data_IF_921332894787
#
_entry.id   IF_921332894787
#
_cell.length_a   1.000
_cell.length_b   1.000
_cell.length_c   1.000
_cell.angle_alpha   90.00
_cell.angle_beta   90.00
_cell.angle_gamma   90.00
#
_symmetry.space_group_name_H-M   'P 1'
#
loop_
_entity.id
_entity.type
_entity.pdbx_description
1 polymer ?
#
# COMPACT_ATOMS: atom_id res chain seq x y z
N UNK A 1 -2.48 -16.49 -27.09
CA UNK A 1 -2.87 -14.87 -27.91
C UNK A 1 -1.88 -14.07 -27.32
N UNK A 2 -0.71 -13.79 -26.85
CA UNK A 2 0.67 -13.45 -26.28
C UNK A 2 1.64 -12.70 -27.15
N UNK A 3 1.22 -11.45 -28.51
CA UNK A 3 2.26 -11.51 -29.32
C UNK A 3 2.16 -10.23 -29.85
N UNK A 4 1.45 -9.32 -29.43
CA UNK A 4 1.33 -7.90 -30.31
C UNK A 4 1.13 -6.66 -29.39
N UNK A 5 1.67 -6.43 -28.14
CA UNK A 5 1.34 -5.78 -26.89
C UNK A 5 2.47 -5.16 -26.39
N UNK A 6 3.97 -5.36 -26.82
CA UNK A 6 4.84 -5.62 -25.98
C UNK A 6 5.89 -4.23 -26.28
N UNK A 7 4.96 -3.19 -26.69
CA UNK A 7 5.41 -1.79 -25.68
C UNK A 7 5.55 -1.71 -24.35
N UNK A 8 5.01 -2.63 -23.47
CA UNK A 8 4.93 -2.22 -21.87
C UNK A 8 5.73 -3.59 -21.57
N UNK A 9 6.52 -3.39 -21.02
CA UNK A 9 7.69 -4.32 -20.09
C UNK A 9 7.55 -3.86 -18.55
N UNK A 10 7.99 -5.00 -17.57
CA UNK A 10 8.16 -4.29 -16.08
C UNK A 10 9.49 -5.04 -16.14
N UNK A 11 10.66 -4.47 -15.72
CA UNK A 11 11.82 -4.98 -15.03
C UNK A 11 12.26 -4.91 -13.62
N UNK A 12 11.92 -6.06 -12.77
CA UNK A 12 12.50 -6.07 -11.93
C UNK A 12 13.62 -6.05 -11.89
N UNK A 13 14.10 -4.64 -10.44
CA UNK A 13 15.30 -4.17 -10.63
C UNK A 13 15.84 -3.86 -9.24
N UNK A 14 16.62 -5.02 -8.80
CA UNK A 14 17.00 -5.28 -7.35
C UNK A 14 18.40 -4.87 -7.21
N UNK A 15 18.03 -4.36 -5.66
CA UNK A 15 18.82 -3.35 -5.24
C UNK A 15 20.36 -3.99 -5.22
N UNK A 16 21.29 -3.30 -6.10
CA UNK A 16 22.63 -4.26 -6.57
C UNK A 16 23.68 -2.62 -5.41
N UNK A 17 24.49 -3.10 -4.52
CA UNK A 17 25.35 -2.69 -4.63
C UNK A 17 26.34 -2.59 -5.50
N UNK A 18 26.35 -1.15 -5.74
CA UNK A 18 26.95 -0.81 -7.21
C UNK A 18 27.92 0.39 -6.88
N UNK A 19 27.85 1.17 -5.55
CA UNK A 19 29.01 1.90 -4.72
C UNK A 19 29.95 1.40 -4.75
N UNK A 20 31.36 1.98 -4.54
CA UNK A 20 32.77 1.50 -3.39
C UNK A 20 31.71 1.74 -1.70
N UNK A 21 31.54 0.82 -1.65
CA UNK A 21 31.09 1.02 0.08
C UNK A 21 29.94 -0.36 0.01
N UNK A 22 29.75 -0.83 1.52
CA UNK A 22 28.96 -1.92 1.41
C UNK A 22 26.82 -1.19 1.33
N UNK A 23 27.13 -0.08 0.95
CA UNK A 23 25.52 0.51 1.24
C UNK A 23 24.73 0.44 0.20
N UNK A 24 23.54 -0.27 0.48
CA UNK A 24 22.34 -0.27 -0.33
C UNK A 24 21.71 1.36 -1.22
N UNK A 25 20.69 1.33 -1.09
CA UNK A 25 20.29 2.27 -1.52
C UNK A 25 19.78 3.84 -0.68
N UNK A 26 20.70 5.04 -0.66
CA UNK A 26 20.99 5.70 0.40
C UNK A 26 19.76 6.55 0.68
N UNK A 27 18.64 6.16 -0.39
CA UNK A 27 17.69 7.22 -0.46
C UNK A 27 16.82 6.73 -1.74
N UNK A 28 15.48 7.57 -1.85
CA UNK A 28 14.16 7.19 -3.10
C UNK A 28 15.14 7.91 -4.01
N UNK A 29 15.34 8.57 -4.09
CA UNK A 29 16.68 9.29 -5.36
C UNK A 29 17.98 8.42 -6.01
N UNK A 30 18.39 7.98 -4.70
CA UNK A 30 19.67 7.26 -4.81
C UNK A 30 18.89 5.68 -5.67
N UNK A 31 17.97 5.18 -5.24
CA UNK A 31 17.41 4.17 -5.85
C UNK A 31 17.10 4.61 -7.21
N UNK A 32 16.92 5.46 -7.38
CA UNK A 32 16.75 5.83 -9.39
C UNK A 32 18.20 6.14 -9.73
N UNK A 33 18.97 7.04 -8.93
CA UNK A 33 20.30 7.13 -9.72
C UNK A 33 21.09 6.35 -10.09
N UNK A 34 21.21 5.22 -9.12
CA UNK A 34 21.74 3.73 -9.29
C UNK A 34 21.26 2.83 -10.86
N UNK A 35 20.29 3.10 -10.99
CA UNK A 35 19.22 2.98 -12.19
C UNK A 35 19.37 3.49 -13.08
N UNK A 36 19.74 5.03 -13.41
CA UNK A 36 19.58 6.00 -14.17
C UNK A 36 19.87 5.19 -15.90
N UNK A 37 20.46 4.39 -15.88
CA UNK A 37 20.83 3.86 -17.72
C UNK A 37 19.40 3.21 -17.90
N UNK A 38 18.55 2.77 -17.33
CA UNK A 38 17.44 2.19 -17.62
C UNK A 38 16.45 3.43 -18.13
N UNK A 39 16.54 4.83 -17.46
CA UNK A 39 15.52 5.78 -17.73
C UNK A 39 16.37 6.65 -19.09
N UNK A 40 17.53 6.40 -19.04
CA UNK A 40 18.59 6.65 -20.52
C UNK A 40 18.58 5.83 -21.71
N UNK A 41 18.12 4.52 -21.63
CA UNK A 41 18.11 3.28 -22.63
C UNK A 41 16.43 3.89 -23.00
N UNK A 42 15.46 3.82 -22.12
CA UNK A 42 14.52 4.30 -22.88
C UNK A 42 14.00 5.03 -23.26
N UNK A 43 14.52 6.43 -23.02
CA UNK A 43 14.84 8.27 -23.29
C UNK A 43 13.31 8.16 -23.82
N UNK A 44 12.69 8.13 -22.45
CA UNK A 44 10.81 8.80 -22.59
C UNK A 44 11.48 10.45 -22.15
N UNK A 45 9.74 11.12 -22.94
CA UNK A 45 9.98 12.42 -22.48
C UNK A 45 9.78 12.84 -21.10
N UNK A 46 8.91 11.94 -20.20
CA UNK A 46 8.42 12.26 -19.25
C UNK A 46 8.68 10.97 -18.43
N UNK A 47 8.54 10.59 -17.11
CA UNK A 47 9.32 9.95 -15.91
C UNK A 47 8.32 10.33 -14.87
N UNK A 48 7.21 8.99 -14.60
CA UNK A 48 6.18 9.09 -13.33
C UNK A 48 7.15 8.01 -12.38
N UNK A 49 6.81 8.56 -10.81
CA UNK A 49 8.20 7.95 -9.84
C UNK A 49 6.48 8.01 -8.79
N UNK A 50 6.41 6.34 -8.29
CA UNK A 50 5.62 6.13 -7.07
C UNK A 50 5.97 5.46 -6.25
N UNK A 51 5.85 6.02 -5.04
CA UNK A 51 5.75 5.11 -3.96
C UNK A 51 5.11 3.60 -4.01
N UNK A 52 5.87 2.76 -3.22
CA UNK A 52 5.48 1.12 -3.56
C UNK A 52 4.51 0.65 -1.98
N UNK A 53 4.25 1.64 -1.04
CA UNK A 53 3.72 1.50 0.44
C UNK A 53 2.29 2.24 0.51
N UNK A 54 1.77 2.82 -0.50
CA UNK A 54 0.72 3.36 -0.38
C UNK A 54 -0.72 2.83 -1.39
N UNK A 55 -1.78 2.37 -0.82
CA UNK A 55 -2.80 2.42 -1.50
C UNK A 55 -3.57 3.04 -2.05
N UNK A 56 -3.77 2.95 -3.21
CA UNK A 56 -5.23 4.29 -4.01
C UNK A 56 -5.47 4.00 -5.89
N UNK A 57 -6.42 4.06 -6.42
CA UNK A 57 -5.69 4.25 -7.92
C UNK A 57 -6.18 5.86 -8.32
N UNK A 58 -5.50 5.75 -9.37
CA UNK A 58 -5.26 6.93 -9.90
C UNK A 58 -5.19 6.52 -11.53
N UNK A 59 -5.89 7.80 -12.00
CA UNK A 59 -5.49 7.99 -13.67
C UNK A 59 -4.68 8.90 -13.85
N UNK A 60 -3.34 7.90 -13.92
CA UNK A 60 -2.06 8.67 -14.22
C UNK A 60 -2.18 9.45 -15.65
N UNK A 61 -3.04 8.97 -16.35
CA UNK A 61 -3.04 10.11 -17.83
C UNK A 61 -3.86 11.60 -17.46
N UNK A 62 -4.61 11.61 -17.01
CA UNK A 62 -4.91 13.06 -16.05
C UNK A 62 -3.78 13.98 -15.72
N UNK A 63 -3.07 12.97 -14.55
CA UNK A 63 -2.02 13.67 -14.37
C UNK A 63 -0.73 14.21 -15.28
N UNK A 64 -0.55 13.27 -16.29
CA UNK A 64 0.48 13.62 -16.94
C UNK A 64 -0.27 14.33 -18.44
N UNK A 65 -1.78 14.47 -18.18
CA UNK A 65 -2.09 15.42 -19.40
C UNK A 65 -2.26 17.12 -18.51
N UNK A 66 -1.90 17.47 -17.21
CA UNK A 66 -2.16 18.44 -16.30
C UNK A 66 -0.61 18.84 -16.46
N UNK A 67 0.11 17.66 -16.19
CA UNK A 67 1.97 18.24 -16.52
C UNK A 67 1.67 18.96 -17.61
N UNK A 68 1.42 18.44 -19.02
CA UNK A 68 1.75 18.58 -19.97
C UNK A 68 1.06 20.01 -20.25
N UNK A 69 -0.17 20.38 -20.05
CA UNK A 69 -0.93 21.74 -20.16
C UNK A 69 -0.32 22.70 -19.08
N UNK A 70 0.27 22.37 -18.23
CA UNK A 70 1.05 23.28 -17.02
C UNK A 70 2.24 23.93 -17.60
N UNK A 71 2.69 22.83 -18.72
CA UNK A 71 3.91 22.80 -19.01
C UNK A 71 4.98 22.83 -18.15
N UNK A 72 4.92 21.85 -16.90
CA UNK A 72 5.79 22.16 -15.81
C UNK A 72 6.59 21.01 -16.02
N UNK A 73 7.44 21.12 -15.11
CA UNK A 73 8.71 20.22 -15.17
C UNK A 73 8.98 19.23 -14.15
N UNK A 74 8.03 19.48 -13.01
CA UNK A 74 7.88 18.60 -12.02
C UNK A 74 6.30 18.71 -11.42
N UNK A 75 5.79 17.68 -11.24
CA UNK A 75 4.44 17.79 -10.76
C UNK A 75 4.30 16.82 -9.64
N UNK A 76 3.76 16.84 -8.58
CA UNK A 76 3.52 16.46 -7.24
C UNK A 76 2.05 16.13 -6.70
N UNK A 77 1.82 15.12 -7.17
CA UNK A 77 -0.18 14.57 -6.76
C UNK A 77 0.68 14.55 -5.24
N UNK A 78 -0.77 15.36 -4.78
CA UNK A 78 -1.48 16.15 -3.60
C UNK A 78 -2.77 16.00 -3.20
N UNK A 79 -3.26 15.50 -2.10
CA UNK A 79 -4.11 15.39 -0.57
C UNK A 79 -4.57 15.99 0.03
N UNK A 80 -5.64 16.46 0.21
CA UNK A 80 -5.71 17.15 1.65
C UNK A 80 -5.93 16.49 2.80
N UNK A 81 -5.38 16.32 3.69
CA UNK A 81 -5.47 15.60 4.61
C UNK A 81 -5.70 16.77 5.79
N UNK A 82 -6.04 16.24 7.16
CA UNK A 82 -6.06 16.97 8.15
C UNK A 82 -4.61 17.58 8.88
N UNK A 83 -4.84 18.97 9.58
CA UNK A 83 -3.69 19.57 10.19
C UNK A 83 -3.13 18.65 11.02
N UNK A 84 -3.66 18.23 11.82
CA UNK A 84 -2.97 16.66 12.88
C UNK A 84 -2.41 15.73 12.33
N UNK A 85 -2.25 15.83 10.66
CA UNK A 85 -0.86 14.46 9.96
C UNK A 85 0.18 15.05 9.39
N UNK A 86 -0.14 16.89 9.63
CA UNK A 86 1.20 17.12 8.80
C UNK A 86 2.80 16.74 8.83
N UNK A 87 2.63 16.45 9.86
CA UNK A 87 4.32 15.25 10.70
C UNK A 87 4.38 14.16 9.91
N UNK A 88 3.50 13.33 9.75
CA UNK A 88 3.70 12.08 8.67
C UNK A 88 4.39 12.78 7.06
N UNK A 89 3.74 13.36 6.34
CA UNK A 89 3.63 13.70 5.40
C UNK A 89 4.40 14.89 5.08
N UNK A 90 5.41 15.09 3.67
CA UNK A 90 5.79 16.21 3.30
C UNK A 90 4.30 17.10 2.41
N UNK A 91 4.29 18.08 3.01
CA UNK A 91 3.32 19.36 2.76
C UNK A 91 3.75 20.14 1.89
N UNK A 92 2.59 20.65 0.95
CA UNK A 92 2.94 21.43 -0.20
C UNK A 92 2.45 22.82 0.03
N UNK A 93 3.26 23.56 0.30
CA UNK A 93 2.45 25.09 0.07
C UNK A 93 2.33 25.68 -1.65
N UNK A 94 0.58 25.81 -1.89
CA UNK A 94 0.69 25.92 -3.56
C UNK A 94 -0.28 26.96 -3.38
N UNK A 95 0.07 28.21 -4.60
CA UNK A 95 -0.59 28.85 -5.38
C UNK A 95 -2.17 28.07 -5.55
N UNK A 96 -3.02 29.29 -6.17
CA UNK A 96 -4.48 29.00 -6.49
C UNK A 96 -4.49 28.65 -8.04
N UNK A 97 -3.58 28.53 -8.84
CA UNK A 97 -3.30 27.89 -9.89
C UNK A 97 -2.22 26.31 -10.11
N UNK A 98 -2.02 25.72 -8.59
CA UNK A 98 -1.56 24.77 -8.42
C UNK A 98 0.30 25.40 -8.45
N UNK A 99 0.30 26.15 -8.67
CA UNK A 99 2.28 26.40 -8.31
C UNK A 99 2.68 26.37 -7.30
N UNK A 100 3.95 25.61 -7.39
CA UNK A 100 4.41 25.18 -5.83
C UNK A 100 5.07 26.13 -5.02
N UNK A 101 4.82 26.65 -3.91
CA UNK A 101 5.53 28.05 -3.22
C UNK A 101 6.90 27.70 -2.18
N UNK A 102 5.85 26.23 -1.34
CA UNK A 102 7.21 25.74 -0.57
C UNK A 102 6.72 24.22 -0.70
N UNK A 103 7.67 23.42 0.27
CA UNK A 103 7.63 22.29 0.53
C UNK A 103 8.26 21.43 1.84
N UNK A 104 7.78 21.43 2.41
CA UNK A 104 7.95 20.93 4.03
C UNK A 104 7.85 20.10 4.32
N UNK A 105 8.48 19.06 4.06
CA UNK A 105 8.77 17.75 4.96
C UNK A 105 8.91 17.48 6.28
N UNK A 106 7.42 16.63 6.70
CA UNK A 106 7.09 16.11 7.78
C UNK A 106 6.84 17.25 9.09
N UNK A 107 6.72 18.48 9.06
CA UNK A 107 6.82 19.36 9.52
C UNK A 107 5.13 19.70 10.47
N UNK A 108 4.74 19.63 11.33
CA UNK A 108 4.03 19.77 12.37
C UNK A 108 3.42 21.01 12.03
N UNK A 109 4.09 21.89 12.25
CA UNK A 109 3.88 23.38 11.93
C UNK A 109 3.54 24.09 10.36
N UNK A 110 3.66 22.87 9.43
CA UNK A 110 3.53 23.31 8.03
C UNK A 110 2.46 24.07 7.90
N UNK A 111 2.28 25.11 6.67
CA UNK A 111 0.98 25.78 6.50
C UNK A 111 -0.17 24.93 6.08
N UNK A 112 -1.23 25.59 6.39
CA UNK A 112 -2.61 25.07 6.35
C UNK A 112 -2.99 25.73 4.59
N UNK A 113 -3.83 24.53 3.76
CA UNK A 113 -4.29 25.51 3.23
C UNK A 113 -5.33 26.34 2.68
N UNK A 114 -5.21 27.77 1.83
CA UNK A 114 -5.69 28.89 2.28
C UNK A 114 -7.38 28.77 2.38
N UNK A 115 -7.62 28.09 1.55
CA UNK A 115 -9.28 28.31 1.64
C UNK A 115 -9.77 27.36 2.66
N UNK A 116 -9.02 26.29 3.29
CA UNK A 116 -9.13 25.17 4.39
C UNK A 116 -8.17 25.01 5.35
N UNK A 117 -8.64 26.09 6.35
CA UNK A 117 -7.51 26.02 7.66
C UNK A 117 -7.60 24.87 8.40
N UNK A 118 -7.75 23.89 8.39
CA UNK A 118 -8.08 22.95 8.93
C UNK A 118 -7.26 21.85 8.25
N UNK A 119 -7.10 22.02 6.87
CA UNK A 119 -6.11 20.35 6.23
C UNK A 119 -4.82 21.49 5.50
N UNK A 120 -3.89 20.64 5.13
CA UNK A 120 -2.54 20.77 4.98
C UNK A 120 -2.99 19.93 3.01
N UNK A 121 -2.03 20.54 2.57
CA UNK A 121 -2.08 19.49 0.90
C UNK A 121 -1.03 18.92 0.95
N UNK A 122 -1.14 17.77 1.66
CA UNK A 122 -0.04 16.73 1.58
C UNK A 122 0.43 15.83 0.24
N UNK A 123 1.74 15.50 0.50
CA UNK A 123 2.30 15.17 -1.16
C UNK A 123 2.34 13.25 -0.56
N UNK A 124 1.68 12.90 -2.22
CA UNK A 124 1.22 11.16 -2.02
C UNK A 124 2.61 10.47 -2.56
N UNK A 125 3.93 11.13 -2.44
CA UNK A 125 4.82 10.44 -2.76
C UNK A 125 5.07 10.00 -4.40
N UNK A 126 4.14 10.61 -5.26
CA UNK A 126 3.76 10.26 -6.65
C UNK A 126 4.39 11.51 -7.47
N UNK A 127 4.88 11.17 -8.39
CA UNK A 127 5.60 12.63 -8.72
C UNK A 127 5.24 12.43 -10.38
N UNK A 128 5.71 13.15 -11.58
CA UNK A 128 5.68 13.37 -13.40
C UNK A 128 6.63 14.05 -13.12
N UNK A 129 8.16 14.14 -13.59
CA UNK A 129 9.31 14.91 -14.16
C UNK A 129 8.97 14.58 -15.71
N UNK A 130 9.82 16.23 -16.42
CA UNK A 130 10.18 16.04 -17.53
C UNK A 130 11.69 15.10 -17.28
N UNK A 131 11.80 14.26 -18.06
CA UNK A 131 13.45 13.30 -17.94
C UNK A 131 14.35 13.78 -18.26
N UNK A 132 14.52 15.53 -18.79
CA UNK A 132 16.12 16.42 -18.79
C UNK A 132 15.88 17.03 -17.26
N UNK A 133 14.84 17.30 -16.35
CA UNK A 133 15.49 17.85 -15.06
C UNK A 133 15.27 16.56 -14.24
N UNK A 134 14.67 15.32 -14.25
CA UNK A 134 15.27 14.39 -13.49
C UNK A 134 16.77 14.20 -13.66
N UNK A 135 16.92 13.64 -14.61
CA UNK A 135 18.48 13.37 -15.09
C UNK A 135 19.41 14.20 -14.14
N UNK A 136 19.16 15.62 -14.57
CA UNK A 136 20.16 16.81 -14.07
C UNK A 136 19.98 16.67 -12.73
N UNK A 137 18.66 16.59 -12.02
CA UNK A 137 18.95 16.89 -10.67
C UNK A 137 19.27 15.69 -9.50
N UNK A 138 19.27 14.22 -10.41
CA UNK A 138 19.90 12.77 -10.05
C UNK A 138 21.05 12.98 -9.99
N UNK A 139 21.68 13.35 -10.83
CA UNK A 139 23.23 13.60 -10.88
C UNK A 139 23.75 14.54 -10.07
N UNK A 140 23.15 16.00 -9.96
CA UNK A 140 23.80 16.75 -9.09
C UNK A 140 23.13 16.46 -7.62
N UNK A 141 22.28 15.70 -7.41
CA UNK A 141 22.17 14.93 -5.89
C UNK A 141 23.36 14.43 -5.34
N UNK A 142 23.49 13.33 -6.59
CA UNK A 142 24.18 12.22 -6.31
C UNK A 142 25.92 12.32 -6.05
N UNK A 143 26.27 14.22 -6.44
CA UNK A 143 27.50 14.58 -6.15
C UNK A 143 27.52 15.17 -4.60
N UNK A 144 26.50 15.73 -4.15
CA UNK A 144 26.03 16.44 -2.93
C UNK A 144 26.63 15.40 -1.57
N UNK A 145 27.40 15.33 -1.22
CA UNK A 145 27.39 14.46 0.37
C UNK A 145 27.20 15.06 1.31
N UNK A 146 26.72 16.23 1.43
CA UNK A 146 25.51 16.72 2.47
C UNK A 146 23.68 15.72 2.03
N UNK A 147 23.60 15.71 1.01
CA UNK A 147 22.46 14.92 0.63
C UNK A 147 21.88 13.88 1.21
N UNK A 148 20.83 13.55 1.84
CA UNK A 148 20.07 12.03 2.29
C UNK A 148 19.73 11.54 1.02
N UNK A 149 19.94 11.95 -0.24
CA UNK A 149 19.58 11.27 -1.74
C UNK A 149 17.87 10.90 -1.39
N UNK A 150 16.91 12.09 -1.21
CA UNK A 150 15.88 11.54 -0.97
C UNK A 150 14.86 12.95 -1.68
N UNK A 151 13.63 12.16 -2.23
CA UNK A 151 13.04 13.64 -3.20
C UNK A 151 12.43 14.72 -2.34
N UNK A 152 11.76 14.05 -1.28
CA UNK A 152 10.79 15.07 0.03
C UNK A 152 11.87 15.83 0.51
N UNK A 153 13.18 15.46 0.60
CA UNK A 153 14.28 16.23 1.71
C UNK A 153 14.99 17.01 1.25
N UNK A 154 15.22 16.57 -0.29
CA UNK A 154 16.25 17.04 -0.93
C UNK A 154 16.25 17.38 -2.26
N UNK A 155 15.53 17.09 -3.16
CA UNK A 155 15.32 16.99 -5.12
C UNK A 155 14.12 18.21 -4.63
N UNK A 156 12.65 17.76 -4.13
CA UNK A 156 11.76 18.60 -4.42
C UNK A 156 11.81 20.33 -3.51
N UNK A 157 12.43 20.08 -2.45
CA UNK A 157 12.74 21.61 -1.86
C UNK A 157 13.81 22.70 -2.81
N UNK A 158 14.57 21.64 -2.93
CA UNK A 158 15.52 22.22 -4.15
C UNK A 158 15.24 22.95 -5.20
N UNK A 159 13.85 22.86 -5.77
CA UNK A 159 13.32 22.74 -7.25
C UNK A 159 12.65 24.03 -7.49
N UNK A 160 12.35 24.48 -5.70
CA UNK A 160 11.32 25.21 -5.36
C UNK A 160 11.92 27.13 -6.14
N UNK A 161 11.26 27.47 -6.73
CA UNK A 161 11.67 28.83 -7.51
C UNK A 161 12.86 28.89 -8.68
N UNK A 162 13.16 27.58 -9.00
CA UNK A 162 14.34 26.95 -10.08
C UNK A 162 13.33 26.28 -11.10
N UNK A 163 12.13 25.71 -11.01
CA UNK A 163 11.66 25.02 -11.82
C UNK A 163 10.30 24.95 -11.84
N UNK A 164 9.52 25.23 -12.98
CA UNK A 164 8.05 25.26 -13.28
C UNK A 164 7.60 24.01 -12.63
N UNK A 165 7.32 23.91 -11.26
CA UNK A 165 7.06 22.94 -10.54
C UNK A 165 5.19 23.21 -9.88
N UNK A 166 4.67 22.04 -9.77
CA UNK A 166 2.89 22.36 -9.77
C UNK A 166 2.39 20.96 -9.24
N UNK A 167 1.72 21.41 -8.24
CA UNK A 167 0.36 20.22 -7.29
C UNK A 167 -0.67 20.14 -7.93
N UNK A 168 -0.50 18.60 -7.76
CA UNK A 168 -1.74 18.03 -8.94
C UNK A 168 -2.70 17.85 -7.87
N UNK A 169 -3.95 18.16 -7.68
CA UNK A 169 -4.82 17.87 -7.06
C UNK A 169 -5.31 16.75 -7.63
N UNK A 170 -5.23 15.75 -6.13
CA UNK A 170 -5.90 14.02 -6.70
C UNK A 170 -7.25 14.48 -6.62
N UNK A 171 -8.04 14.59 -5.21
CA UNK A 171 -8.84 14.70 -5.36
C UNK A 171 -10.22 15.18 -6.92
N UNK A 172 -8.90 15.76 -7.62
CA UNK A 172 -9.78 16.26 -9.10
C UNK A 172 -9.80 14.61 -9.71
N UNK A 173 -8.93 14.02 -9.50
CA UNK A 173 -8.60 12.49 -10.32
C UNK A 173 -9.94 11.90 -10.32
N UNK A 174 -10.20 11.28 -11.49
CA UNK A 174 -11.16 10.18 -11.98
C UNK A 174 -11.09 8.97 -12.59
N UNK A 175 -11.81 8.19 -12.11
CA UNK A 175 -11.38 6.31 -12.18
C UNK A 175 -12.85 6.23 -13.04
N UNK A 176 -12.39 5.60 -14.11
CA UNK A 176 -13.62 5.03 -15.16
C UNK A 176 -14.31 4.11 -14.40
N UNK A 177 -15.68 4.17 -14.22
CA UNK A 177 -16.68 3.52 -13.97
C UNK A 177 -17.25 3.60 -12.29
N UNK A 178 -16.30 4.66 -11.30
CA UNK A 178 -17.08 5.00 -10.22
C UNK A 178 -17.71 5.93 -9.84
N UNK A 179 -18.59 6.03 -9.39
CA UNK A 179 -19.61 7.15 -9.07
C UNK A 179 -19.26 8.82 -9.40
N UNK A 180 -19.70 9.12 -9.75
CA UNK A 180 -19.09 10.93 -10.23
C UNK A 180 -18.92 11.46 -9.30
N UNK A 181 -19.55 11.36 -8.02
CA UNK A 181 -19.45 12.44 -6.31
C UNK A 181 -18.16 10.82 -5.41
N UNK A 182 -17.63 10.04 -6.00
CA UNK A 182 -16.76 9.32 -5.08
C UNK A 182 -15.81 10.16 -5.02
N UNK A 183 -15.02 10.15 -3.85
CA UNK A 183 -13.66 10.98 -3.99
C UNK A 183 -12.73 9.63 -4.06
N UNK A 184 -11.61 10.41 -4.69
CA UNK A 184 -10.38 9.89 -5.10
C UNK A 184 -9.56 8.92 -3.48
N UNK A 185 -9.40 7.40 -3.55
CA UNK A 185 -9.46 6.51 -2.24
C UNK A 185 -7.76 6.48 -2.45
N UNK A 186 -7.09 7.07 -1.22
CA UNK A 186 -5.80 6.93 -1.10
C UNK A 186 -5.46 6.96 0.68
N UNK A 187 -4.40 5.95 0.43
CA UNK A 187 -4.02 5.20 2.31
C UNK A 187 -2.57 5.62 2.17
N UNK A 188 -1.68 5.96 3.00
CA UNK A 188 -0.82 4.81 3.60
C UNK A 188 -1.04 3.92 4.88
N UNK A 189 -0.36 2.74 4.10
CA UNK A 189 -0.56 1.34 5.17
C UNK A 189 1.18 1.19 5.81
N UNK A 190 1.73 2.49 6.22
CA UNK A 190 3.32 2.02 6.19
C UNK A 190 2.75 1.48 7.98
N UNK A 191 1.62 1.22 8.92
CA UNK A 191 1.84 1.12 10.13
C UNK A 191 0.96 -0.57 9.93
N UNK A 192 0.76 -1.29 10.71
CA UNK A 192 0.30 -2.40 10.79
C UNK A 192 -0.86 -2.12 11.12
N UNK A 193 -1.15 -1.07 11.88
CA UNK A 193 -3.06 -0.65 11.97
C UNK A 193 -3.33 -0.02 10.87
N UNK A 194 -2.96 0.62 10.09
CA UNK A 194 -3.36 1.57 9.26
C UNK A 194 -3.52 0.26 7.74
N UNK A 195 -2.46 -1.05 7.70
CA UNK A 195 -2.66 -1.90 6.94
C UNK A 195 -3.56 -2.89 7.20
N UNK A 196 -3.92 -3.07 8.40
CA UNK A 196 -5.37 -3.71 8.59
C UNK A 196 -6.36 -3.10 8.54
N UNK A 197 -6.63 -1.46 8.99
CA UNK A 197 -7.47 -1.47 8.61
C UNK A 197 -8.37 -0.96 7.15
N UNK A 198 -7.52 -0.68 6.23
CA UNK A 198 -7.24 -1.05 4.86
C UNK A 198 -7.80 -1.78 4.40
N UNK A 199 -7.88 -3.32 4.71
CA UNK A 199 -8.12 -4.45 4.56
C UNK A 199 -9.51 -5.04 4.88
N UNK A 200 -9.95 -4.02 6.09
CA UNK A 200 -11.05 -4.00 6.71
C UNK A 200 -12.16 -3.74 5.77
N UNK A 201 -11.82 -2.02 5.63
CA UNK A 201 -12.49 -1.14 4.86
C UNK A 201 -13.26 -2.29 3.29
N UNK A 202 -12.45 -2.82 3.20
CA UNK A 202 -13.12 -3.97 1.83
C UNK A 202 -14.11 -4.50 2.31
N UNK A 203 -14.58 -4.86 3.01
CA UNK A 203 -15.69 -5.28 3.52
C UNK A 203 -16.79 -4.75 3.44
N UNK A 204 -16.75 -3.37 3.59
CA UNK A 204 -18.06 -2.32 3.78
C UNK A 204 -18.69 -2.58 2.41
N UNK A 205 -20.28 -2.66 2.93
CA UNK A 205 -21.16 -2.42 1.52
C UNK A 205 -20.71 -1.94 0.07
N UNK A 206 -19.96 -0.37 0.92
CA UNK A 206 -19.37 0.26 -0.34
C UNK A 206 -18.06 0.79 -0.10
N UNK A 207 -17.22 -0.08 -0.33
CA UNK A 207 -15.84 0.04 -0.17
C UNK A 207 -15.80 1.51 -0.74
N UNK A 208 -14.40 2.66 -0.11
CA UNK A 208 -14.21 3.37 -1.17
C UNK A 208 -12.83 3.05 -2.24
N UNK A 209 -12.25 1.68 -1.65
CA UNK A 209 -11.34 1.21 -2.61
C UNK A 209 -12.38 -0.18 -3.39
N UNK A 210 -13.13 0.06 -4.30
CA UNK A 210 -14.17 -1.15 -5.27
C UNK A 210 -13.21 -1.88 -6.01
N UNK A 211 -12.90 -3.23 -5.68
CA UNK A 211 -12.51 -4.07 -6.02
C UNK A 211 -12.67 -4.58 -8.05
N UNK A 212 -14.37 -4.73 -7.66
CA UNK A 212 -15.59 -5.00 -7.96
C UNK A 212 -15.80 -3.66 -10.02
N UNK A 213 -14.79 -2.92 -9.62
CA UNK A 213 -15.05 -1.86 -10.83
C UNK A 213 -14.37 -2.59 -12.15
N UNK A 214 -14.90 -3.26 -13.23
CA UNK A 214 -14.67 -3.64 -14.39
C UNK A 214 -14.32 -3.14 -15.25
N UNK A 215 -14.36 -1.58 -15.20
CA UNK A 215 -14.33 0.03 -16.46
C UNK A 215 -12.64 0.39 -15.84
N UNK A 216 -12.18 -0.15 -14.61
CA UNK A 216 -10.96 0.33 -14.15
C UNK A 216 -10.24 -1.04 -13.17
N UNK A 217 -10.02 -2.08 -13.31
CA UNK A 217 -10.07 -3.75 -13.12
C UNK A 217 -8.35 -3.00 -12.30
N UNK A 218 -8.03 -3.33 -11.15
CA UNK A 218 -7.12 -3.82 -10.35
C UNK A 218 -6.53 -4.57 -10.72
N UNK A 219 -4.92 -4.75 -11.53
CA UNK A 219 -4.26 -5.78 -12.40
C UNK A 219 -3.41 -6.53 -10.86
N UNK A 220 -3.80 -7.54 -11.50
CA UNK A 220 -2.38 -8.24 -9.96
C UNK A 220 -1.73 -9.63 -10.68
N UNK A 221 -0.72 -10.28 -9.91
CA UNK A 221 -0.72 -11.92 -10.74
C UNK A 221 -1.93 -13.02 -10.50
N UNK A 222 -2.14 -13.64 -12.14
CA UNK A 222 -3.17 -14.63 -12.34
C UNK A 222 -2.61 -16.20 -11.26
N UNK A 223 -3.72 -16.48 -10.63
CA UNK A 223 -3.65 -17.80 -10.07
C UNK A 223 -4.47 -18.71 -10.83
N UNK A 224 -4.07 -19.79 -10.96
CA UNK A 224 -5.18 -21.15 -11.40
C UNK A 224 -5.80 -21.30 -10.34
N UNK A 225 -6.14 -20.95 -9.21
CA UNK A 225 -6.98 -21.59 -8.01
C UNK A 225 -8.07 -21.90 -8.12
N UNK A 226 -8.58 -23.09 -7.93
CA UNK A 226 -10.24 -23.46 -7.86
C UNK A 226 -11.12 -22.18 -7.12
N UNK A 227 -12.51 -22.22 -7.06
CA UNK A 227 -13.42 -21.37 -6.33
C UNK A 227 -13.21 -21.91 -4.66
N UNK A 228 -13.90 -20.80 -4.61
CA UNK A 228 -13.72 -21.00 -2.91
C UNK A 228 -15.22 -22.05 -2.32
N UNK A 229 -14.53 -23.28 -1.48
CA UNK A 229 -15.49 -24.13 -0.91
C UNK A 229 -16.07 -24.09 0.24
N UNK A 230 -17.18 -24.56 0.41
CA UNK A 230 -18.03 -24.05 1.66
C UNK A 230 -18.62 -25.60 1.71
N UNK A 231 -18.55 -26.21 2.87
CA UNK A 231 -18.70 -27.66 3.36
C UNK A 231 -19.13 -27.78 4.65
N UNK A 232 -20.10 -29.02 4.73
CA UNK A 232 -20.94 -29.35 5.47
C UNK A 232 -22.38 -28.51 5.78
N UNK A 233 -23.08 -29.27 6.34
CA UNK A 233 -24.23 -28.24 6.86
C UNK A 233 -25.08 -29.06 8.12
N UNK A 234 -24.54 -29.50 8.96
CA UNK A 234 -25.32 -31.34 9.07
C UNK A 234 -24.41 -30.78 10.91
N UNK A 235 -25.71 -31.29 11.79
CA UNK A 235 -24.83 -31.54 13.23
C UNK A 235 -24.45 -30.13 13.94
N UNK A 236 -24.52 -29.24 13.58
CA UNK A 236 -24.06 -27.86 14.18
C UNK A 236 -22.61 -27.49 13.64
N UNK A 237 -22.24 -27.83 12.44
CA UNK A 237 -21.35 -28.24 11.65
C UNK A 237 -21.42 -27.54 10.20
N UNK A 238 -20.91 -26.33 10.24
CA UNK A 238 -21.30 -25.67 8.84
C UNK A 238 -20.10 -24.81 8.52
N UNK A 239 -19.89 -25.09 7.40
CA UNK A 239 -18.95 -23.85 6.27
C UNK A 239 -19.18 -22.76 6.29
N UNK A 240 -19.07 -21.26 6.70
CA UNK A 240 -19.68 -20.46 6.45
C UNK A 240 -18.52 -19.49 6.31
N UNK A 241 -19.00 -18.23 5.85
CA UNK A 241 -18.45 -17.27 5.76
C UNK A 241 -19.74 -15.65 5.56
N UNK A 242 -19.33 -15.03 6.50
CA UNK A 242 -19.91 -13.88 6.67
C UNK A 242 -19.61 -12.82 6.71
N UNK A 243 -20.11 -11.61 5.87
CA UNK A 243 -19.17 -9.84 5.96
C UNK A 243 -18.17 -9.90 5.76
N UNK A 244 -17.61 -11.03 4.90
CA UNK A 244 -15.67 -11.61 4.33
C UNK A 244 -15.48 -11.50 3.16
N UNK A 245 -14.62 -11.23 2.62
CA UNK A 245 -13.91 -11.66 1.70
C UNK A 245 -13.10 -12.92 1.27
N UNK A 246 -13.59 -13.92 0.54
CA UNK A 246 -13.21 -15.27 0.93
C UNK A 246 -12.41 -15.52 -1.10
N UNK A 247 -11.05 -15.49 -0.47
CA UNK A 247 -10.60 -16.30 -2.10
C UNK A 247 -10.40 -17.38 -2.61
N UNK A 248 -10.00 -17.62 -3.81
CA UNK A 248 -10.22 -18.68 -4.42
C UNK A 248 -9.13 -19.86 -3.92
N UNK A 249 -9.54 -21.23 -4.25
CA UNK A 249 -8.69 -22.27 -3.38
C UNK A 249 -9.04 -22.14 -1.83
N UNK A 250 -9.83 -21.54 -1.43
CA UNK A 250 -10.20 -21.83 -0.12
C UNK A 250 -11.12 -22.50 0.42
N UNK A 251 -10.90 -23.49 1.61
CA UNK A 251 -11.94 -24.45 2.07
C UNK A 251 -12.40 -24.13 3.19
N UNK A 252 -13.79 -24.05 3.85
CA UNK A 252 -14.41 -23.64 4.93
C UNK A 252 -14.87 -25.45 5.20
N UNK A 253 -14.25 -26.18 5.82
CA UNK A 253 -14.57 -26.85 6.19
C UNK A 253 -15.39 -27.12 7.51
N UNK A 254 -16.61 -26.65 7.72
CA UNK A 254 -17.44 -26.72 8.91
C UNK A 254 -16.56 -25.73 9.82
N UNK A 255 -15.96 -25.12 9.58
CA UNK A 255 -15.75 -23.86 10.18
C UNK A 255 -16.13 -22.40 9.86
N UNK A 256 -16.54 -21.37 10.32
CA UNK A 256 -16.76 -20.15 10.39
C UNK A 256 -15.84 -19.04 10.17
N UNK A 257 -15.92 -18.02 9.53
CA UNK A 257 -15.64 -16.96 8.88
C UNK A 257 -16.06 -15.49 9.08
N UNK A 258 -16.01 -15.11 9.61
CA UNK A 258 -16.87 -13.64 10.26
C UNK A 258 -15.99 -12.43 10.07
N UNK A 259 -16.49 -11.05 9.50
CA UNK A 259 -16.09 -10.10 9.47
C UNK A 259 -14.45 -9.98 8.45
N UNK A 260 -13.57 -10.92 7.94
CA UNK A 260 -12.65 -10.98 7.79
C UNK A 260 -11.99 -11.04 6.40
N UNK A 261 -10.89 -10.81 5.84
CA UNK A 261 -10.35 -10.83 4.47
C UNK A 261 -9.62 -12.11 4.24
N UNK A 262 -9.64 -12.91 3.66
CA UNK A 262 -8.54 -14.71 3.69
C UNK A 262 -8.24 -14.80 2.14
N UNK A 263 -7.59 -14.62 2.10
CA UNK A 263 -6.00 -15.28 0.68
C UNK A 263 -6.56 -16.28 0.84
N UNK A 264 -5.64 -16.72 -0.78
CA UNK A 264 -5.64 -17.94 -1.54
C UNK A 264 -5.23 -18.90 -0.61
N UNK A 265 -6.05 -20.19 -0.83
CA UNK A 265 -5.58 -21.80 -0.29
C UNK A 265 -5.79 -21.67 1.06
N UNK A 266 -6.41 -20.98 1.88
CA UNK A 266 -6.55 -20.67 3.20
C UNK A 266 -7.80 -22.44 3.47
N UNK A 267 -7.60 -23.00 4.54
CA UNK A 267 -7.91 -23.76 5.30
C UNK A 267 -8.76 -23.67 6.45
N UNK A 268 -10.08 -23.62 6.47
CA UNK A 268 -10.47 -23.97 8.14
C UNK A 268 -11.11 -24.45 8.27
N UNK A 269 -10.82 -25.34 9.39
CA UNK A 269 -11.44 -26.63 9.85
C UNK A 269 -12.38 -26.62 10.66
N UNK A 270 -13.32 -27.53 11.10
CA UNK A 270 -14.45 -27.85 11.64
C UNK A 270 -14.46 -27.13 13.23
N UNK A 271 -15.34 -26.34 13.11
CA UNK A 271 -15.26 -25.55 14.43
C UNK A 271 -14.64 -24.48 14.86
N UNK A 272 -13.27 -24.64 13.82
CA UNK A 272 -12.81 -23.36 13.54
C UNK A 272 -13.66 -21.47 14.06
N UNK A 273 -13.02 -20.62 14.25
CA UNK A 273 -14.06 -19.48 13.66
C UNK A 273 -12.52 -18.29 13.81
N UNK A 274 -12.99 -17.48 12.87
CA UNK A 274 -12.08 -16.49 12.61
C UNK A 274 -13.14 -14.94 12.38
N UNK A 275 -12.87 -14.42 13.52
CA UNK A 275 -13.37 -13.08 13.30
C UNK A 275 -12.31 -12.21 13.07
N UNK A 276 -13.04 -11.27 12.82
CA UNK A 276 -12.16 -9.53 12.12
C UNK A 276 -10.71 -9.50 11.93
N UNK A 277 -10.33 -10.50 10.71
CA UNK A 277 -9.05 -10.89 10.55
C UNK A 277 -8.96 -11.05 9.19
N UNK A 278 -6.77 -10.29 9.28
CA UNK A 278 -6.46 -10.59 7.79
C UNK A 278 -5.79 -11.77 7.71
N UNK A 279 -6.29 -13.21 6.65
CA UNK A 279 -5.67 -14.09 6.52
C UNK A 279 -4.83 -14.31 5.38
N UNK A 280 -3.43 -14.35 5.04
CA UNK A 280 -2.73 -14.08 3.86
C UNK A 280 -3.00 -15.71 3.58
N UNK A 281 -2.04 -15.93 2.42
CA UNK A 281 -2.74 -17.16 1.34
C UNK A 281 -2.00 -18.46 2.37
N UNK A 282 -2.54 -19.35 1.86
CA UNK A 282 -1.96 -21.26 2.50
C UNK A 282 -1.95 -21.24 3.96
N UNK A 283 -2.70 -20.28 4.58
CA UNK A 283 -2.99 -20.73 6.12
C UNK A 283 -3.81 -21.92 6.25
N UNK A 284 -3.29 -22.31 7.26
CA UNK A 284 -3.96 -23.83 7.76
C UNK A 284 -4.87 -23.65 9.34
N UNK A 285 -6.18 -23.46 9.53
CA UNK A 285 -6.76 -23.27 10.77
C UNK A 285 -7.24 -24.38 11.17
N UNK A 286 -6.45 -24.77 12.88
CA UNK A 286 -6.93 -26.40 12.85
C UNK A 286 -8.32 -26.14 13.51
N UNK A 287 -8.67 -27.83 13.78
CA UNK A 287 -10.35 -28.06 14.31
C UNK A 287 -10.77 -26.95 15.70
N UNK A 288 -11.39 -26.26 15.88
CA UNK A 288 -11.71 -25.78 17.27
C UNK A 288 -11.26 -24.32 17.53
N UNK A 289 -9.73 -23.95 16.60
CA UNK A 289 -9.26 -22.61 16.83
C UNK A 289 -9.96 -21.73 17.02
N UNK A 290 -9.58 -20.45 17.41
CA UNK A 290 -10.55 -19.57 17.31
C UNK A 290 -9.07 -18.36 17.33
N UNK A 291 -9.41 -17.39 16.47
CA UNK A 291 -8.78 -16.34 15.89
C UNK A 291 -9.28 -14.74 15.82
N UNK A 292 -9.40 -14.16 16.53
CA UNK A 292 -9.84 -12.95 16.24
C UNK A 292 -9.10 -11.41 16.50
N UNK A 293 -8.92 -10.61 15.48
CA UNK A 293 -8.40 -9.25 15.32
C UNK A 293 -6.91 -9.53 15.18
N UNK A 294 -6.33 -10.65 13.83
CA UNK A 294 -5.39 -10.56 14.02
C UNK A 294 -4.72 -10.86 12.56
N UNK A 295 -3.43 -10.88 12.15
CA UNK A 295 -3.01 -10.73 10.98
C UNK A 295 -1.75 -11.80 10.99
N UNK A 296 -2.64 -12.67 10.25
CA UNK A 296 -1.78 -14.05 9.95
C UNK A 296 -1.22 -13.96 8.67
N UNK A 297 0.30 -14.34 8.76
CA UNK A 297 1.40 -14.38 7.69
C UNK A 297 0.98 -15.12 6.54
N UNK A 298 1.37 -15.16 5.48
CA UNK A 298 1.61 -16.84 4.66
C UNK A 298 2.13 -17.87 5.36
N UNK A 299 1.64 -19.16 5.02
CA UNK A 299 2.17 -20.35 4.70
C UNK A 299 1.80 -20.26 6.71
N UNK A 300 1.11 -20.25 7.81
CA UNK A 300 0.95 -20.70 9.37
C UNK A 300 0.13 -21.05 9.24
N UNK A 301 0.58 -22.24 10.31
CA UNK A 301 -0.47 -23.44 10.82
C UNK A 301 -0.74 -23.05 11.89
N UNK A 302 -2.55 -22.79 12.71
CA UNK A 302 -2.94 -22.34 13.81
C UNK A 302 -3.06 -23.92 14.24
N UNK A 303 -3.06 -24.63 15.60
CA UNK A 303 -2.90 -25.62 15.95
C UNK A 303 -4.37 -25.63 15.96
N UNK A 304 -4.99 -27.27 16.37
CA UNK A 304 -6.27 -27.24 17.03
C UNK A 304 -6.75 -26.91 18.35
N UNK A 305 -7.64 -26.00 18.62
CA UNK A 305 -7.90 -26.04 20.16
C UNK A 305 -7.35 -24.44 19.97
N UNK A 306 -5.90 -23.99 19.14
CA UNK A 306 -5.35 -22.36 19.92
C UNK A 306 -6.80 -21.16 20.03
N UNK A 307 -6.23 -20.30 20.70
CA UNK A 307 -6.86 -19.05 20.76
C UNK A 307 -5.76 -17.99 20.45
N UNK A 308 -6.16 -17.34 19.50
CA UNK A 308 -5.41 -15.79 18.96
C UNK A 308 -6.16 -14.61 19.08
N UNK A 309 -5.51 -13.61 19.85
CA UNK A 309 -6.38 -12.47 19.55
C UNK A 309 -7.91 -12.45 21.04
N UNK A 310 -7.29 -13.20 21.93
CA UNK A 310 -8.46 -13.11 22.99
C UNK A 310 -8.00 -12.85 24.71
N UNK A 311 -6.77 -13.34 24.66
CA UNK A 311 -5.55 -13.05 25.49
C UNK A 311 -4.38 -11.95 25.55
N UNK A 312 -4.65 -10.58 25.34
CA UNK A 312 -3.41 -10.02 24.77
C UNK A 312 -2.54 -9.98 25.67
N UNK A 313 -2.49 -10.77 27.03
CA UNK A 313 -1.11 -10.62 27.69
C UNK A 313 -0.20 -12.09 27.50
N UNK A 314 -1.18 -13.12 27.01
CA UNK A 314 -0.77 -14.07 26.48
C UNK A 314 -0.32 -14.24 25.44
N UNK A 315 -1.16 -13.36 24.17
CA UNK A 315 -0.80 -13.07 22.62
C UNK A 315 0.86 -12.51 22.54
N UNK A 316 0.96 -10.99 23.35
CA UNK A 316 2.67 -10.32 23.95
C UNK A 316 3.51 -11.51 24.00
N UNK A 317 2.95 -12.66 24.62
CA UNK A 317 4.17 -13.80 24.64
C UNK A 317 5.16 -14.21 23.69
N UNK A 318 3.97 -14.85 22.57
CA UNK A 318 4.01 -15.42 21.65
C UNK A 318 4.30 -14.62 20.15
N UNK A 319 3.92 -13.35 20.36
CA UNK A 319 3.15 -12.58 18.73
C UNK A 319 3.68 -11.16 19.17
N UNK A 320 3.75 -10.65 18.20
CA UNK A 320 3.59 -9.24 18.12
C UNK A 320 2.34 -8.87 18.24
N UNK A 321 2.74 -7.98 19.10
CA UNK A 321 0.69 -7.26 19.32
C UNK A 321 1.06 -5.79 19.06
N UNK A 322 -0.33 -4.95 18.23
CA UNK A 322 0.22 -3.42 18.18
C UNK A 322 -0.28 -2.98 19.61
N UNK A 323 -0.51 -1.53 19.83
CA UNK A 323 -1.25 -1.05 20.77
C UNK A 323 -2.71 -0.62 20.96
N UNK A 324 -2.73 -1.04 19.02
CA UNK A 324 -4.25 -0.90 19.67
C UNK A 324 -4.99 -2.81 19.68
N UNK A 325 -4.09 -3.38 19.72
CA UNK A 325 -4.15 -4.76 19.86
C UNK A 325 -4.81 -5.45 19.00
N UNK A 326 -4.13 -5.19 17.71
CA UNK A 326 -3.70 -6.61 16.63
C UNK A 326 -2.90 -7.10 16.81
N UNK A 327 -3.01 -8.61 16.50
CA UNK A 327 -2.31 -9.61 16.79
C UNK A 327 -1.72 -9.92 15.24
N UNK A 328 0.29 -9.98 15.46
CA UNK A 328 0.59 -10.64 13.89
C UNK A 328 1.13 -11.68 14.75
N UNK A 329 1.03 -12.90 13.49
CA UNK A 329 1.44 -14.43 13.34
C UNK A 329 2.31 -14.62 12.04
N UNK A 330 3.73 -14.71 12.35
CA UNK A 330 4.43 -14.49 11.08
C UNK A 330 4.51 -16.21 10.59
N UNK A 331 4.52 -16.15 9.50
CA UNK A 331 4.50 -17.33 9.18
C UNK A 331 5.69 -18.14 9.12
N UNK A 332 7.38 -17.49 9.53
CA UNK A 332 8.54 -18.91 10.07
C UNK A 332 8.54 -19.39 11.56
N UNK A 333 7.38 -18.82 12.14
CA UNK A 333 7.36 -19.31 13.80
C UNK A 333 6.69 -20.98 13.26
N UNK A 334 7.64 -21.87 13.22
CA UNK A 334 6.92 -23.05 13.32
C UNK A 334 6.05 -23.63 14.55
N UNK A 335 4.90 -24.59 13.89
CA UNK A 335 4.30 -24.97 15.08
C UNK A 335 4.64 -26.00 16.20
N UNK A 336 5.68 -26.26 16.28
CA UNK A 336 6.64 -26.82 17.91
C UNK A 336 7.39 -26.37 18.32
N UNK A 337 7.20 -24.89 18.68
CA UNK A 337 6.99 -23.91 19.60
C UNK A 337 6.01 -23.59 20.35
N UNK A 338 4.78 -23.63 19.50
CA UNK A 338 3.39 -23.46 20.53
C UNK A 338 2.79 -24.42 21.40
N UNK A 339 3.26 -25.96 20.76
CA UNK A 339 3.03 -26.94 21.47
C UNK A 339 3.73 -27.45 22.80
N UNK A 340 4.86 -26.97 22.68
CA UNK A 340 6.17 -27.54 23.85
C UNK A 340 5.88 -26.51 24.98
N UNK A 341 4.89 -26.03 24.84
CA UNK A 341 4.78 -24.59 26.28
C UNK A 341 3.00 -24.68 26.78
N UNK A 342 2.60 -25.71 26.72
CA UNK A 342 1.29 -26.18 26.78
C UNK A 342 0.83 -27.42 27.71
N UNK A 343 2.70 -28.13 28.22
CA UNK A 343 2.68 -29.28 28.74
C UNK A 343 3.28 -28.60 30.49
#
# INVERSE_FOLDING_TARGET
MGGLLQQHFIIPVPAQMRSPGEDWYRGTADALHQNINLIEQADPHYVAIFGADHIYRMNIREMLEYHMHKRSQATIAAIPVHKNQAAEFGVIEAAPDGTVLAFHEKRADAPTMPDDPERVFASMGNYIFSTNLLLRELYADAENENSSHDFGRDILPSLVGRAPMYAYDFQTNRIPGDPPNQEPYWRDVGTIDAFYDANMDLRAISPALNLYNRQWPLRTASYSDPPAKFIFDEQGRRGQAIDSIVSGGTILSGGMVRGSVMGRNVKVHSGAVVEDSVVFDNCDIGRRARVRRAILDKNVRVPEDATIGFNHERDKTLYYVTESGIVVVEGHRSTVEVATMLV
#
